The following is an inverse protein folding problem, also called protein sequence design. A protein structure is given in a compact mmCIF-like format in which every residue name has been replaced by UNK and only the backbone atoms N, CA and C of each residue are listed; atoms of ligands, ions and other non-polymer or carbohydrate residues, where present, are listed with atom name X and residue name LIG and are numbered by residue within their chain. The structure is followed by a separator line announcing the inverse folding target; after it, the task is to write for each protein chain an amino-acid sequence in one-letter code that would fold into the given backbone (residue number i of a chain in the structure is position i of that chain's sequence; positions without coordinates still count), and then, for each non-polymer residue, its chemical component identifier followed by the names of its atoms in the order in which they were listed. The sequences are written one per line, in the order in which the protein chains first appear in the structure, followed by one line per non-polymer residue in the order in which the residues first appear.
data_IF_002804501443
#
_entry.id   IF_002804501443
#
_cell.length_a   1.000
_cell.length_b   1.000
_cell.length_c   1.000
_cell.angle_alpha   90.00
_cell.angle_beta   90.00
_cell.angle_gamma   90.00
#
_symmetry.space_group_name_H-M   'P 1'
#
loop_
_entity.id
_entity.type
_entity.pdbx_description
1 polymer ?
#
# COMPACT_ATOMS: atom_id res chain seq x y z
N UNK A 1 63.28 27.93 43.30
CA UNK A 1 62.68 27.91 44.76
C UNK A 1 61.57 28.98 44.92
N UNK A 2 60.47 28.68 44.32
CA UNK A 2 59.67 27.39 44.47
C UNK A 2 58.57 27.14 43.11
N UNK A 3 58.69 26.06 42.41
CA UNK A 3 57.13 26.25 41.48
C UNK A 3 56.09 24.96 42.20
N UNK A 4 55.11 25.98 42.69
CA UNK A 4 53.97 25.17 43.13
C UNK A 4 53.57 24.63 42.61
N UNK A 5 53.28 23.10 42.95
CA UNK A 5 52.38 22.49 41.98
C UNK A 5 51.06 22.93 42.13
N UNK A 6 50.46 22.43 40.33
CA UNK A 6 49.08 22.68 40.40
C UNK A 6 48.60 21.42 40.64
N UNK A 7 47.88 20.95 41.79
CA UNK A 7 47.10 20.29 42.43
C UNK A 7 46.10 19.54 41.36
N UNK A 8 46.31 18.30 41.70
CA UNK A 8 45.46 17.38 40.44
C UNK A 8 44.26 17.26 41.32
N UNK A 9 43.00 17.96 40.68
CA UNK A 9 41.70 18.23 41.20
C UNK A 9 40.87 16.63 40.82
N UNK A 10 41.12 15.56 41.79
CA UNK A 10 40.81 14.34 41.27
C UNK A 10 39.76 14.05 40.16
N UNK A 11 39.52 14.14 38.90
CA UNK A 11 38.91 13.96 38.25
C UNK A 11 38.12 12.38 38.15
N UNK A 12 38.74 11.38 38.67
CA UNK A 12 37.67 10.48 39.00
C UNK A 12 36.44 10.45 39.66
N UNK A 13 36.40 10.93 41.17
CA UNK A 13 35.28 10.51 41.68
C UNK A 13 33.95 11.91 40.78
N UNK A 14 34.30 13.21 40.31
CA UNK A 14 33.40 14.30 39.59
C UNK A 14 32.96 13.04 38.57
N UNK A 15 33.87 12.68 37.50
CA UNK A 15 33.63 11.50 36.30
C UNK A 15 32.68 10.36 36.31
N UNK A 16 33.40 9.45 37.73
CA UNK A 16 32.51 8.44 38.00
C UNK A 16 30.47 9.41 37.89
N UNK A 17 30.68 10.87 39.06
CA UNK A 17 28.72 10.59 39.18
C UNK A 17 28.58 11.27 38.06
N UNK A 18 29.34 11.71 36.70
CA UNK A 18 28.72 12.31 35.16
C UNK A 18 28.86 10.66 34.48
N UNK A 19 29.64 9.68 34.74
CA UNK A 19 29.64 8.70 33.73
C UNK A 19 28.19 7.81 34.30
N UNK A 20 28.14 7.71 35.69
CA UNK A 20 26.73 7.18 36.24
C UNK A 20 25.25 7.97 36.17
N UNK A 21 25.79 9.50 35.47
CA UNK A 21 24.08 10.10 35.21
C UNK A 21 23.95 10.02 33.51
N UNK A 22 25.01 9.65 32.98
CA UNK A 22 24.83 9.51 31.48
C UNK A 22 24.60 8.21 31.46
N UNK A 23 25.06 7.57 32.28
CA UNK A 23 24.10 5.72 31.96
C UNK A 23 23.06 5.40 32.10
N UNK A 24 22.35 6.19 33.47
CA UNK A 24 21.55 6.22 34.20
C UNK A 24 20.20 6.95 32.74
N UNK A 25 20.63 8.08 31.67
CA UNK A 25 19.98 8.96 31.41
C UNK A 25 19.52 7.81 30.12
N UNK A 26 21.03 7.19 29.39
CA UNK A 26 20.62 6.15 28.20
C UNK A 26 19.81 5.17 28.72
N UNK A 27 19.55 4.43 30.15
CA UNK A 27 19.03 3.22 30.13
C UNK A 27 17.66 3.91 30.09
N UNK A 28 17.04 5.15 30.54
CA UNK A 28 15.99 5.99 30.33
C UNK A 28 15.44 6.48 29.19
N UNK A 29 16.63 6.63 28.00
CA UNK A 29 16.22 6.61 26.83
C UNK A 29 15.47 5.57 26.31
N UNK A 30 15.62 4.50 26.27
CA UNK A 30 15.68 2.86 26.11
C UNK A 30 14.45 2.45 26.38
N UNK A 31 14.75 2.29 27.59
CA UNK A 31 13.16 2.15 28.48
C UNK A 31 12.19 3.26 27.92
N UNK A 32 12.13 4.46 27.69
CA UNK A 32 11.20 5.30 26.89
C UNK A 32 10.53 4.60 25.39
N UNK A 33 11.99 4.25 24.54
CA UNK A 33 11.66 3.72 23.18
C UNK A 33 11.21 1.96 23.62
N UNK A 34 11.35 1.54 24.30
CA UNK A 34 10.19 0.42 25.04
C UNK A 34 8.77 0.70 25.13
N UNK A 35 8.85 1.55 26.06
CA UNK A 35 7.25 1.78 26.97
C UNK A 35 7.02 2.79 25.63
N UNK A 36 7.10 3.48 24.71
CA UNK A 36 6.42 4.08 23.61
C UNK A 36 5.46 3.40 22.48
N UNK A 37 5.93 1.90 22.34
CA UNK A 37 4.85 0.99 22.02
C UNK A 37 3.40 0.57 22.79
N UNK A 38 3.67 -0.11 23.83
CA UNK A 38 2.85 -0.08 24.53
C UNK A 38 1.65 1.16 25.14
N UNK A 39 2.37 2.37 25.22
CA UNK A 39 1.55 3.28 25.38
C UNK A 39 0.56 3.96 23.97
N UNK A 40 1.36 4.09 22.47
CA UNK A 40 0.61 3.99 21.58
C UNK A 40 -0.57 2.95 21.47
N UNK A 41 -0.46 1.41 21.88
CA UNK A 41 -1.01 0.75 21.48
C UNK A 41 -2.18 1.15 22.25
N UNK A 42 -2.36 1.73 23.62
CA UNK A 42 -3.04 2.20 24.83
C UNK A 42 -3.40 3.48 23.93
N UNK A 43 -3.32 4.41 23.31
CA UNK A 43 -3.82 6.04 23.02
C UNK A 43 -4.60 5.18 21.87
N UNK A 44 -4.02 3.94 20.90
CA UNK A 44 -4.97 3.40 19.82
C UNK A 44 -5.86 3.01 20.21
N UNK A 45 -6.26 1.99 21.57
CA UNK A 45 -7.74 1.60 21.76
C UNK A 45 -8.40 2.71 22.50
N UNK A 46 -7.70 4.05 23.01
CA UNK A 46 -8.84 5.12 23.08
C UNK A 46 -9.56 6.00 22.16
N UNK A 47 -8.49 5.72 21.47
CA UNK A 47 -8.58 6.93 20.36
C UNK A 47 -9.37 6.36 18.85
N UNK A 48 -9.01 5.44 19.01
CA UNK A 48 -9.59 4.45 17.51
C UNK A 48 -8.65 3.93 16.17
N UNK A 49 -8.14 5.07 16.52
CA UNK A 49 -7.19 5.41 15.49
C UNK A 49 -6.25 4.18 14.75
N UNK A 50 -6.07 3.06 15.18
CA UNK A 50 -5.45 2.09 14.47
C UNK A 50 -5.81 0.23 14.18
N UNK A 51 -7.21 0.74 14.43
CA UNK A 51 -8.28 -0.77 14.33
C UNK A 51 -8.20 -1.90 15.24
N UNK A 52 -6.75 -1.90 16.17
CA UNK A 52 -6.10 -2.50 16.53
C UNK A 52 -7.31 -3.38 18.07
N UNK A 53 -8.52 -4.05 17.81
CA UNK A 53 -8.82 -5.02 18.88
C UNK A 53 -8.13 -5.89 18.90
N UNK A 54 -7.82 -6.75 20.23
CA UNK A 54 -6.60 -7.20 20.82
C UNK A 54 -6.57 -8.16 20.48
N UNK A 55 -5.38 -8.84 19.67
CA UNK A 55 -4.90 -10.13 20.13
C UNK A 55 -5.78 -11.14 18.86
N UNK A 56 -7.00 -10.85 18.53
CA UNK A 56 -7.08 -11.44 16.70
C UNK A 56 -6.40 -10.92 15.75
N UNK A 57 -5.24 -11.88 15.28
CA UNK A 57 -5.10 -11.93 14.05
C UNK A 57 -6.04 -11.18 12.95
N UNK A 58 -6.58 -10.18 12.43
CA UNK A 58 -7.45 -9.02 11.84
C UNK A 58 -8.05 -10.13 11.03
N UNK A 59 -9.08 -10.51 11.42
CA UNK A 59 -10.40 -11.35 11.05
C UNK A 59 -10.79 -9.84 10.01
N UNK A 60 -10.11 -10.15 8.91
CA UNK A 60 -11.15 -8.95 7.91
C UNK A 60 -12.09 -8.51 8.67
N UNK A 61 -12.36 -7.73 9.25
CA UNK A 61 -13.58 -7.98 9.96
C UNK A 61 -14.49 -7.46 8.72
N UNK A 62 -15.42 -8.65 8.57
CA UNK A 62 -16.53 -8.77 7.53
C UNK A 62 -17.68 -7.72 8.04
N UNK A 63 -17.20 -6.60 7.65
CA UNK A 63 -18.33 -5.07 7.00
C UNK A 63 -18.89 -5.89 6.15
N UNK A 64 -20.23 -6.23 6.73
CA UNK A 64 -21.17 -6.66 6.59
C UNK A 64 -21.55 -6.13 4.85
N UNK A 65 -21.54 -6.98 4.13
CA UNK A 65 -21.94 -7.12 2.91
C UNK A 65 -23.17 -6.07 2.63
N UNK A 66 -22.87 -4.66 2.17
CA UNK A 66 -24.52 -4.26 2.07
C UNK A 66 -25.30 -3.91 1.02
N UNK A 67 -25.83 -4.95 0.80
CA UNK A 67 -26.84 -5.36 -0.12
C UNK A 67 -27.82 -4.09 -0.40
N UNK A 68 -28.13 -3.50 0.46
CA UNK A 68 -29.14 -2.28 0.11
C UNK A 68 -28.50 -1.29 -0.83
N UNK A 69 -27.00 -1.23 -0.66
CA UNK A 69 -26.48 -0.14 -2.27
C UNK A 69 -26.07 -0.72 -2.73
N UNK A 70 -25.97 -0.09 -3.97
CA UNK A 70 -25.57 -0.68 -5.17
C UNK A 70 -24.65 0.14 -5.85
N UNK A 71 -23.13 0.25 -5.81
CA UNK A 71 -22.46 0.94 -7.23
C UNK A 71 -22.25 0.22 -8.34
N UNK A 72 -21.91 0.99 -9.14
CA UNK A 72 -21.63 1.17 -10.95
C UNK A 72 -20.01 0.99 -11.01
N UNK A 73 -19.57 0.14 -11.06
CA UNK A 73 -18.04 -0.16 -11.55
C UNK A 73 -17.65 0.25 -13.04
N UNK A 74 -17.02 0.85 -13.34
CA UNK A 74 -16.77 0.98 -14.79
C UNK A 74 -15.14 0.54 -15.22
N UNK A 75 -15.02 -0.23 -16.13
CA UNK A 75 -13.89 -0.64 -16.56
C UNK A 75 -13.53 -0.15 -17.99
N UNK A 76 -12.14 0.63 -17.56
CA UNK A 76 -11.29 1.62 -18.91
C UNK A 76 -10.29 0.31 -19.26
N UNK A 77 -9.71 0.59 -20.13
CA UNK A 77 -8.38 -0.25 -20.58
C UNK A 77 -7.95 1.00 -21.91
N UNK A 78 -7.10 1.42 -21.68
CA UNK A 78 -5.95 2.52 -22.63
C UNK A 78 -5.07 1.84 -22.99
N UNK A 79 -4.12 2.30 -24.40
CA UNK A 79 -2.99 2.28 -24.06
C UNK A 79 -2.12 2.96 -24.20
N UNK A 80 -0.89 2.93 -24.19
CA UNK A 80 0.18 4.04 -24.56
C UNK A 80 0.27 4.90 -25.94
N UNK A 81 0.64 5.34 -26.26
CA UNK A 81 0.40 5.94 -27.61
C UNK A 81 1.61 5.16 -28.65
N UNK A 82 0.86 4.75 -29.74
CA UNK A 82 2.19 3.63 -30.58
C UNK A 82 2.13 2.53 -30.00
N UNK A 83 1.51 1.77 -29.27
CA UNK A 83 1.66 0.44 -28.39
C UNK A 83 1.71 -0.58 -29.46
N UNK A 84 2.21 -1.61 -30.18
CA UNK A 84 1.38 -2.66 -30.69
C UNK A 84 0.59 -3.96 -29.80
N UNK A 85 -0.29 -3.00 -29.03
CA UNK A 85 -1.15 -4.57 -28.18
C UNK A 85 -2.79 -3.83 -28.58
N UNK A 86 -3.47 -5.18 -28.21
CA UNK A 86 -4.74 -5.10 -28.02
C UNK A 86 -4.86 -5.24 -26.61
N UNK A 87 -5.62 -4.60 -25.96
CA UNK A 87 -5.89 -4.08 -24.43
C UNK A 87 -7.26 -3.93 -24.25
N UNK A 88 -8.06 -4.55 -23.67
CA UNK A 88 -9.39 -4.16 -23.37
C UNK A 88 -10.23 -4.88 -22.23
N UNK A 89 -11.31 -4.43 -21.35
CA UNK A 89 -11.83 -5.17 -19.90
C UNK A 89 -12.87 -6.09 -20.88
N UNK A 90 -12.83 -7.33 -20.19
CA UNK A 90 -13.85 -8.45 -20.64
C UNK A 90 -15.35 -7.53 -20.45
N UNK A 91 -15.88 -7.20 -19.22
CA UNK A 91 -16.86 -6.39 -19.45
C UNK A 91 -16.85 -4.65 -18.98
N UNK A 92 -17.34 -4.01 -19.76
CA UNK A 92 -17.12 -2.61 -19.23
C UNK A 92 -18.00 -1.75 -18.30
N UNK A 93 -18.67 -2.14 -17.55
CA UNK A 93 -19.65 -2.07 -16.11
C UNK A 93 -20.40 -3.32 -15.60
N UNK A 94 -19.92 -3.47 -14.08
CA UNK A 94 -20.63 -4.19 -13.59
C UNK A 94 -21.17 -3.29 -12.31
N UNK A 95 -22.32 -3.56 -11.60
CA UNK A 95 -23.15 -3.45 -10.51
C UNK A 95 -22.53 -4.21 -9.36
N UNK A 96 -21.96 -3.82 -8.45
CA UNK A 96 -21.09 -4.13 -7.10
C UNK A 96 -22.20 -3.63 -5.90
N UNK A 97 -21.89 -4.32 -4.81
CA UNK A 97 -22.60 -4.57 -3.35
C UNK A 97 -21.45 -4.09 -2.20
N UNK A 98 -20.91 -3.04 -1.71
CA UNK A 98 -19.60 -2.49 -0.46
C UNK A 98 -19.60 -3.87 0.13
N UNK A 99 -18.21 -3.92 0.09
CA UNK A 99 -17.96 -5.46 1.50
C UNK A 99 -18.08 -6.39 0.57
N UNK A 100 -18.56 -7.12 -0.77
CA UNK A 100 -18.26 -8.08 -0.95
C UNK A 100 -17.09 -7.89 -2.11
N UNK A 101 -16.59 -8.97 -2.42
CA UNK A 101 -15.43 -9.47 -3.56
C UNK A 101 -16.14 -10.00 -4.84
N UNK A 102 -15.40 -8.99 -6.28
CA UNK A 102 -15.64 -9.45 -7.44
C UNK A 102 -14.60 -9.44 -7.74
N UNK A 103 -14.40 -10.37 -9.24
CA UNK A 103 -13.44 -10.90 -10.06
C UNK A 103 -14.21 -10.27 -11.45
N UNK A 104 -12.91 -10.07 -12.25
CA UNK A 104 -13.27 -10.15 -13.62
C UNK A 104 -11.60 -9.79 -14.52
N UNK A 105 -11.88 -10.05 -15.65
CA UNK A 105 -10.54 -9.91 -16.38
C UNK A 105 -10.30 -8.53 -17.22
N UNK A 106 -9.20 -8.63 -17.72
CA UNK A 106 -8.32 -7.83 -18.76
C UNK A 106 -7.94 -8.97 -19.71
N UNK A 107 -8.37 -8.57 -21.14
CA UNK A 107 -7.44 -9.40 -22.02
C UNK A 107 -6.39 -8.45 -22.52
N UNK A 108 -4.80 -8.92 -22.55
CA UNK A 108 -3.75 -8.11 -23.02
C UNK A 108 -3.55 -9.05 -24.33
N UNK A 109 -2.69 -8.62 -25.28
CA UNK A 109 -2.34 -9.21 -26.60
C UNK A 109 -1.18 -8.35 -27.38
N UNK A 110 -0.16 -9.36 -27.44
CA UNK A 110 1.23 -8.82 -28.25
C UNK A 110 0.57 -9.01 -29.66
N UNK A 111 0.32 -8.14 -30.49
CA UNK A 111 0.45 -7.67 -31.81
C UNK A 111 1.60 -7.93 -32.78
N UNK A 112 3.03 -7.82 -32.53
CA UNK A 112 3.54 -8.30 -32.96
C UNK A 112 4.68 -9.56 -33.59
N UNK A 113 5.39 -9.72 -33.80
CA UNK A 113 6.18 -10.75 -33.99
C UNK A 113 7.40 -11.17 -33.44
N UNK A 114 7.65 -10.13 -32.52
CA UNK A 114 8.45 -10.24 -31.44
C UNK A 114 8.64 -10.06 -30.22
N UNK A 115 9.14 -10.62 -29.21
CA UNK A 115 8.37 -10.47 -27.99
C UNK A 115 8.68 -9.49 -27.50
N UNK A 116 7.60 -8.69 -26.52
CA UNK A 116 7.46 -7.70 -25.87
C UNK A 116 7.32 -7.80 -24.05
N UNK A 117 7.46 -6.89 -23.49
CA UNK A 117 7.31 -6.45 -21.99
C UNK A 117 6.35 -5.26 -21.94
N UNK A 118 5.31 -5.70 -20.89
CA UNK A 118 4.09 -4.95 -21.02
C UNK A 118 4.02 -5.04 -19.53
N UNK A 119 3.09 -3.29 -19.09
CA UNK A 119 3.10 -2.95 -17.82
C UNK A 119 1.61 -2.16 -17.71
N UNK A 120 0.98 -3.24 -16.76
CA UNK A 120 -0.72 -2.54 -17.12
C UNK A 120 -0.87 -1.24 -15.23
N UNK A 121 -0.74 0.11 -15.48
CA UNK A 121 -0.91 0.89 -14.08
C UNK A 121 -2.03 1.22 -13.83
N UNK A 122 -2.58 0.95 -12.99
CA UNK A 122 -3.77 1.37 -12.08
C UNK A 122 -4.11 2.94 -12.07
N UNK A 123 -5.35 3.56 -12.17
CA UNK A 123 -5.94 4.43 -11.83
C UNK A 123 -7.08 4.29 -11.30
N UNK A 124 -7.69 5.27 -10.54
CA UNK A 124 -9.02 5.05 -9.57
C UNK A 124 -9.52 6.17 -9.43
N UNK A 125 -11.03 6.15 -9.89
CA UNK A 125 -11.38 8.06 -9.89
C UNK A 125 -12.78 7.55 -9.15
N UNK A 126 -13.40 8.25 -9.08
CA UNK A 126 -13.37 9.64 -8.25
C UNK A 126 -12.33 9.65 -7.04
N UNK A 127 -11.02 10.75 -6.58
CA UNK A 127 -9.78 10.27 -5.86
C UNK A 127 -10.75 9.64 -4.55
N UNK A 128 -11.72 10.01 -3.91
CA UNK A 128 -12.60 10.02 -3.05
C UNK A 128 -13.01 7.84 -3.00
N UNK A 129 -12.85 7.37 -3.99
CA UNK A 129 -13.28 6.06 -4.39
C UNK A 129 -12.40 5.64 -4.02
N UNK A 130 -10.85 5.91 -4.68
CA UNK A 130 -9.68 5.48 -4.60
C UNK A 130 -9.05 5.00 -3.20
N UNK A 131 -9.33 5.53 -2.43
CA UNK A 131 -8.94 4.89 -1.10
C UNK A 131 -9.95 3.87 0.08
N UNK A 132 -11.09 3.61 -0.65
CA UNK A 132 -12.27 2.63 -0.39
C UNK A 132 -11.82 1.61 -1.38
N UNK A 133 -11.18 1.35 -2.74
CA UNK A 133 -10.88 0.35 -3.45
C UNK A 133 -9.86 -0.21 -3.33
N UNK A 134 -9.91 -1.36 -2.49
CA UNK A 134 -8.98 -2.68 -2.77
C UNK A 134 -8.97 -3.53 -3.40
N UNK A 135 -7.71 -3.21 -4.03
CA UNK A 135 -7.10 -4.09 -5.26
C UNK A 135 -6.60 -5.27 -4.57
N UNK A 136 -6.78 -6.57 -4.75
CA UNK A 136 -6.11 -8.08 -4.10
C UNK A 136 -4.99 -8.21 -5.09
N UNK A 137 -5.04 -8.24 -6.44
CA UNK A 137 -4.49 -8.62 -7.05
C UNK A 137 -3.56 -7.68 -7.77
N UNK A 138 -2.10 -8.83 -7.86
CA UNK A 138 -0.69 -7.89 -7.71
C UNK A 138 -0.09 -7.85 -9.06
N UNK A 139 -0.89 -8.52 -9.96
CA UNK A 139 -0.55 -9.07 -11.93
C UNK A 139 -0.03 -7.27 -12.44
N UNK A 140 -0.34 -6.54 -11.76
CA UNK A 140 -0.64 -5.39 -13.02
C UNK A 140 0.64 -4.67 -12.47
N UNK A 141 1.36 -4.50 -11.45
CA UNK A 141 2.54 -4.01 -11.42
C UNK A 141 3.98 -4.54 -11.50
N UNK A 142 3.74 -5.50 -12.00
CA UNK A 142 4.93 -6.79 -12.30
C UNK A 142 5.30 -6.18 -14.21
N UNK A 143 6.15 -6.31 -14.31
CA UNK A 143 6.51 -6.84 -15.63
C UNK A 143 6.31 -8.16 -16.66
N UNK A 144 5.43 -8.15 -17.48
CA UNK A 144 5.13 -9.22 -18.27
C UNK A 144 5.85 -9.28 -19.34
N UNK A 145 6.20 -10.57 -19.60
CA UNK A 145 7.39 -10.49 -21.06
C UNK A 145 5.90 -11.58 -21.43
N UNK A 146 5.80 -11.10 -22.97
CA UNK A 146 4.15 -11.66 -23.97
C UNK A 146 5.31 -11.92 -25.27
N UNK A 147 5.32 -13.14 -25.50
CA UNK A 147 5.84 -14.30 -26.92
C UNK A 147 4.99 -13.49 -27.92
N UNK A 148 5.57 -13.55 -29.39
CA UNK A 148 4.73 -12.91 -30.56
C UNK A 148 3.12 -13.24 -30.47
N UNK A 149 2.75 -12.54 -30.85
CA UNK A 149 1.24 -13.03 -30.91
C UNK A 149 0.88 -13.77 -29.78
N UNK A 150 1.09 -13.54 -28.63
CA UNK A 150 0.60 -14.07 -27.14
C UNK A 150 -0.78 -13.47 -26.87
N UNK A 151 -1.91 -13.91 -26.37
CA UNK A 151 -3.03 -13.11 -25.74
C UNK A 151 -3.02 -13.67 -24.29
N UNK A 152 -3.00 -12.97 -23.37
CA UNK A 152 -3.34 -13.34 -21.95
C UNK A 152 -3.94 -12.46 -21.05
N UNK A 153 -5.04 -13.62 -20.47
CA UNK A 153 -6.40 -13.13 -19.59
C UNK A 153 -5.54 -12.48 -18.26
N UNK A 154 -5.81 -11.55 -18.20
CA UNK A 154 -5.23 -10.65 -16.77
C UNK A 154 -6.33 -10.40 -15.54
N UNK A 155 -6.45 -11.23 -14.43
CA UNK A 155 -7.64 -11.47 -13.55
C UNK A 155 -7.42 -10.41 -12.44
N UNK A 156 -8.15 -9.50 -12.61
CA UNK A 156 -8.39 -8.70 -11.44
C UNK A 156 -9.53 -8.89 -10.44
N UNK A 157 -9.15 -8.79 -8.73
CA UNK A 157 -9.90 -9.26 -8.01
C UNK A 157 -10.05 -8.06 -6.91
N UNK A 158 -10.96 -7.48 -6.76
CA UNK A 158 -11.45 -6.22 -6.06
C UNK A 158 -12.62 -6.08 -4.87
N UNK A 159 -12.59 -5.41 -4.14
CA UNK A 159 -13.58 -5.28 -3.10
C UNK A 159 -13.84 -3.31 -3.10
N UNK A 160 -14.97 -2.76 -2.83
CA UNK A 160 -14.99 -1.76 -2.40
C UNK A 160 -15.35 -1.33 -0.57
N UNK A 161 -14.83 -1.11 0.01
CA UNK A 161 -15.30 -0.37 1.64
C UNK A 161 -16.50 0.01 1.55
N UNK A 162 -17.28 -0.71 2.57
CA UNK A 162 -18.82 -0.14 2.87
C UNK A 162 -18.61 1.42 3.17
N UNK A 163 -17.69 1.59 3.77
CA UNK A 163 -17.63 2.95 3.93
C UNK A 163 -17.14 4.59 3.50
N UNK A 164 -17.37 3.52 1.92
CA UNK A 164 -17.31 4.56 0.94
C UNK A 164 -18.26 5.91 0.74
N UNK A 165 -17.96 7.06 0.97
CA UNK A 165 -18.85 8.04 0.92
C UNK A 165 -20.35 8.29 0.19
N UNK A 166 -21.53 8.65 0.92
CA UNK A 166 -22.37 7.66 0.04
C UNK A 166 -22.87 8.59 -1.05
N UNK A 167 -22.47 9.78 -1.43
CA UNK A 167 -22.42 10.31 -2.74
C UNK A 167 -21.62 9.95 -3.89
N UNK A 168 -20.45 8.69 -3.74
CA UNK A 168 -20.40 8.04 -5.09
C UNK A 168 -21.05 6.84 -5.35
N UNK A 169 -21.41 7.05 -6.34
CA UNK A 169 -22.17 5.63 -7.23
C UNK A 169 -21.66 5.20 -8.21
N UNK A 170 -20.62 5.98 -8.76
CA UNK A 170 -20.10 5.12 -9.30
C UNK A 170 -18.27 5.22 -9.30
N UNK A 171 -17.45 4.23 -9.56
CA UNK A 171 -16.33 4.16 -9.57
C UNK A 171 -15.55 3.76 -10.89
N UNK A 172 -14.38 4.92 -11.35
CA UNK A 172 -14.35 4.38 -12.89
C UNK A 172 -12.65 3.36 -12.50
N UNK A 173 -12.05 1.94 -13.00
CA UNK A 173 -10.87 1.27 -12.73
C UNK A 173 -11.06 1.61 -13.87
N UNK A 174 -9.69 2.53 -14.16
CA UNK A 174 -8.62 2.66 -15.73
C UNK A 174 -7.48 1.88 -15.36
N UNK A 175 -7.16 1.35 -16.56
CA UNK A 175 -5.60 0.59 -16.66
C UNK A 175 -5.05 1.30 -17.63
N UNK A 176 -3.99 1.81 -17.72
CA UNK A 176 -3.08 2.19 -18.90
C UNK A 176 -2.16 1.49 -19.31
N UNK A 177 -2.04 0.24 -20.25
CA UNK A 177 -1.28 -0.43 -20.70
C UNK A 177 -0.18 0.28 -20.99
N UNK A 178 1.38 -0.26 -20.88
CA UNK A 178 2.40 0.44 -21.67
C UNK A 178 3.48 -0.60 -22.01
N UNK A 179 3.89 -0.37 -23.19
CA UNK A 179 5.70 -1.23 -23.45
C UNK A 179 6.55 -0.65 -22.85
N UNK A 180 7.10 -1.49 -21.74
CA UNK A 180 8.42 -1.26 -21.22
C UNK A 180 9.60 -1.66 -21.99
N UNK A 181 10.47 -1.22 -22.04
CA UNK A 181 11.87 -1.83 -22.89
C UNK A 181 12.70 -1.96 -21.56
N UNK A 182 13.12 -2.96 -21.98
CA UNK A 182 13.75 -3.73 -20.90
C UNK A 182 15.03 -3.33 -20.58
N UNK A 183 14.97 -2.20 -19.62
CA UNK A 183 16.51 -1.27 -19.22
C UNK A 183 17.67 -2.38 -19.43
N UNK A 184 18.16 -1.89 -20.19
CA UNK A 184 19.60 -2.54 -21.02
C UNK A 184 19.59 -2.54 -22.51
N UNK A 185 19.75 -1.26 -22.74
CA UNK A 185 20.15 -0.39 -24.38
C UNK A 185 20.63 0.81 -24.06
#
# INVERSE_FOLDING_TARGET
MEIQETTPISISVANRRLVKRLLLITVAMFGFGFAMVPIYDVLCAITGLNGKTGGRVAAVESSAVDEARTITVEFIASLNVGAPWEFTPQVNRMQVHPGQYYQTHYLARNLTGHALVGQAIPSVAPGLAAQHFQKIECFCFTRQIFQPEEGREMPVVFRIDPNLPPDVHTVTLSYTFFRVDDAGG
#
